data_IF_463145909237
#
_entry.id   IF_463145909237
#
_cell.length_a   1.000
_cell.length_b   1.000
_cell.length_c   1.000
_cell.angle_alpha   90.00
_cell.angle_beta   90.00
_cell.angle_gamma   90.00
#
_symmetry.space_group_name_H-M   'P 1'
#
loop_
_entity.id
_entity.type
_entity.pdbx_description
1 polymer ?
#
# COMPACT_ATOMS: atom_id res chain seq x y z
N UNK A 1 -8.43 -15.39 -1.69
CA UNK A 1 -7.07 -15.34 -1.65
C UNK A 1 -6.70 -16.42 -0.83
N UNK A 2 -5.42 -16.96 -1.74
CA UNK A 2 -4.33 -18.59 -1.19
C UNK A 2 -3.48 -17.56 -0.23
N UNK A 3 -3.33 -18.02 0.78
CA UNK A 3 -1.68 -17.32 1.83
C UNK A 3 -0.75 -18.44 1.96
N UNK A 4 -0.67 -19.35 0.92
CA UNK A 4 0.13 -20.68 1.45
C UNK A 4 1.62 -20.01 0.89
N UNK A 5 1.71 -19.12 -0.27
CA UNK A 5 3.03 -18.42 -0.03
C UNK A 5 3.85 -17.99 0.97
N UNK A 6 2.84 -17.60 2.14
CA UNK A 6 3.84 -17.48 3.56
C UNK A 6 4.53 -18.41 4.05
N UNK A 7 4.36 -19.86 3.72
CA UNK A 7 4.96 -20.84 4.27
C UNK A 7 6.39 -20.99 3.43
N UNK A 8 6.77 -19.90 2.25
CA UNK A 8 8.08 -19.84 1.47
C UNK A 8 8.75 -18.42 2.05
N UNK A 9 8.37 -17.60 2.95
CA UNK A 9 8.82 -16.52 3.07
C UNK A 9 8.38 -16.18 4.97
N UNK A 10 8.29 -17.47 6.01
CA UNK A 10 8.41 -17.70 7.02
C UNK A 10 8.58 -16.64 8.21
N UNK A 11 9.82 -16.47 8.03
CA UNK A 11 10.92 -15.76 8.68
C UNK A 11 10.64 -14.41 8.60
N UNK A 12 10.14 -13.73 7.08
CA UNK A 12 9.36 -12.51 7.18
C UNK A 12 8.43 -12.32 7.56
N UNK A 13 7.63 -13.43 7.79
CA UNK A 13 5.76 -12.89 8.25
C UNK A 13 6.16 -13.11 10.04
N UNK A 14 7.07 -14.33 10.78
CA UNK A 14 7.39 -14.28 11.70
C UNK A 14 7.89 -12.71 12.11
N UNK A 15 8.48 -12.31 11.79
CA UNK A 15 9.29 -10.45 12.16
C UNK A 15 7.91 -9.48 11.94
N UNK A 16 7.10 -10.06 10.81
CA UNK A 16 6.57 -8.74 10.79
C UNK A 16 4.70 -9.00 11.91
N UNK A 17 4.85 -10.09 12.60
CA UNK A 17 4.23 -10.53 13.43
C UNK A 17 4.51 -9.98 14.84
N UNK A 18 5.64 -10.22 14.82
CA UNK A 18 6.48 -9.72 16.39
C UNK A 18 6.10 -7.71 16.57
N UNK A 19 6.62 -7.14 14.93
CA UNK A 19 5.97 -6.11 15.14
C UNK A 19 4.47 -5.74 15.19
N UNK A 20 3.31 -6.19 14.66
CA UNK A 20 2.11 -6.42 15.01
C UNK A 20 1.90 -6.54 16.72
N UNK A 21 2.71 -7.63 17.14
CA UNK A 21 2.43 -7.42 18.35
C UNK A 21 2.78 -6.52 19.19
N UNK A 22 3.95 -5.82 19.04
CA UNK A 22 4.69 -4.58 19.59
C UNK A 22 3.27 -3.73 19.29
N UNK A 23 3.70 -2.47 20.77
CA UNK A 23 2.95 -1.42 20.36
C UNK A 23 3.87 -0.42 19.54
N UNK A 24 4.76 -0.84 19.22
CA UNK A 24 6.08 0.24 18.24
C UNK A 24 5.74 -0.29 16.93
N UNK A 25 4.99 0.43 16.33
CA UNK A 25 4.41 0.20 14.99
C UNK A 25 5.26 0.89 14.24
N UNK A 26 6.09 0.97 13.16
CA UNK A 26 7.08 2.38 12.19
C UNK A 26 5.87 2.26 11.95
N UNK A 27 5.98 4.03 11.54
CA UNK A 27 5.27 4.62 10.12
C UNK A 27 5.43 4.56 8.72
N UNK A 28 6.58 4.35 8.55
CA UNK A 28 7.03 3.35 7.02
C UNK A 28 7.60 2.09 7.31
N UNK A 29 7.32 1.24 6.26
CA UNK A 29 7.98 0.23 5.62
C UNK A 29 8.67 0.25 4.37
N UNK A 30 9.87 -0.58 4.13
CA UNK A 30 10.12 -0.82 2.52
C UNK A 30 10.39 -2.81 2.46
N UNK A 31 9.08 -3.14 1.14
CA UNK A 31 9.07 -4.53 0.92
C UNK A 31 9.52 -4.47 0.07
N UNK A 32 11.30 -4.85 -0.26
CA UNK A 32 11.87 -5.16 -1.68
C UNK A 32 12.45 -6.64 -2.00
N UNK A 33 12.34 -6.68 -3.06
CA UNK A 33 12.68 -8.04 -3.15
C UNK A 33 12.52 -8.57 -4.79
N UNK A 34 13.00 -9.41 -5.32
CA UNK A 34 12.97 -9.79 -6.81
C UNK A 34 11.30 -10.00 -7.51
N UNK A 35 11.07 -9.69 -8.63
CA UNK A 35 9.48 -9.95 -9.36
C UNK A 35 9.18 -11.51 -8.38
N UNK A 36 7.80 -11.92 -8.74
CA UNK A 36 7.82 -13.00 -7.84
C UNK A 36 7.90 -13.42 -6.24
N UNK A 37 8.76 -12.64 -5.75
CA UNK A 37 9.28 -12.88 -4.02
C UNK A 37 7.69 -12.77 -3.50
N UNK A 38 6.76 -12.36 -3.75
CA UNK A 38 5.29 -12.57 -2.95
C UNK A 38 5.02 -10.80 -2.32
N UNK A 39 6.35 -10.80 -2.14
CA UNK A 39 6.12 -9.19 -1.21
C UNK A 39 4.94 -8.35 -1.22
N UNK A 40 4.35 -8.09 -2.26
CA UNK A 40 2.98 -7.25 -2.59
C UNK A 40 2.08 -7.90 -2.00
N UNK A 41 1.79 -9.83 -1.81
CA UNK A 41 0.58 -10.47 -1.20
C UNK A 41 1.16 -9.79 0.43
N UNK A 42 2.31 -10.03 0.90
CA UNK A 42 3.44 -9.82 2.24
C UNK A 42 2.46 -8.46 2.89
N UNK A 43 2.81 -7.71 2.11
CA UNK A 43 2.42 -5.89 2.54
C UNK A 43 1.19 -5.94 2.44
N UNK A 44 0.30 -6.82 1.97
CA UNK A 44 -1.56 -6.85 1.99
C UNK A 44 -1.81 -7.36 3.13
N UNK A 45 -0.64 -8.28 3.32
CA UNK A 45 -0.92 -9.03 4.74
C UNK A 45 -0.87 -8.81 5.83
N UNK A 46 0.30 -7.84 5.57
CA UNK A 46 1.20 -7.07 6.94
C UNK A 46 -0.25 -6.07 7.17
N UNK A 47 -0.56 -5.69 6.40
CA UNK A 47 -1.64 -3.69 6.48
C UNK A 47 -3.22 -4.79 7.19
N UNK A 48 -3.63 -6.09 6.66
CA UNK A 48 -5.05 -7.01 6.97
C UNK A 48 -4.59 -7.24 8.65
N UNK A 49 -3.43 -8.09 8.86
CA UNK A 49 -2.51 -7.97 10.40
C UNK A 49 -2.83 -6.79 11.07
N UNK A 50 -2.53 -6.16 11.06
CA UNK A 50 -2.14 -4.29 11.46
C UNK A 50 -4.05 -3.79 12.23
N UNK A 51 -4.65 -4.39 11.22
CA UNK A 51 -5.86 -4.24 11.82
C UNK A 51 -7.10 -5.43 12.00
N UNK A 52 -6.66 -6.08 12.45
CA UNK A 52 -7.32 -7.18 12.73
C UNK A 52 -7.84 -6.95 13.96
N UNK A 53 -9.17 -7.39 14.04
CA UNK A 53 -10.40 -6.78 15.39
C UNK A 53 -9.81 -8.03 16.09
N UNK A 54 -9.82 -9.17 15.71
CA UNK A 54 -9.69 -10.24 17.11
C UNK A 54 -7.89 -11.00 17.33
N UNK A 55 -6.86 -10.39 16.58
CA UNK A 55 -6.13 -10.86 17.61
C UNK A 55 -4.93 -9.74 16.42
N UNK A 56 -3.74 -9.64 17.54
CA UNK A 56 -2.44 -9.29 16.76
C UNK A 56 -1.12 -9.97 16.10
N UNK A 57 -1.38 -11.05 16.52
CA UNK A 57 -0.50 -12.47 15.97
C UNK A 57 -1.44 -13.14 14.98
N UNK A 58 -1.91 -13.02 14.75
CA UNK A 58 -3.12 -13.64 13.32
C UNK A 58 -3.66 -13.00 12.80
N UNK A 59 -3.87 -13.47 11.49
CA UNK A 59 -4.85 -12.62 10.47
C UNK A 59 -6.30 -14.07 10.97
N UNK A 60 -7.47 -13.34 11.75
CA UNK A 60 -8.60 -14.15 11.78
C UNK A 60 -9.20 -14.87 10.79
N UNK A 61 -9.33 -13.95 9.17
CA UNK A 61 -9.87 -13.95 8.12
C UNK A 61 -11.59 -13.54 8.35
N UNK A 62 -12.48 -13.39 9.69
CA UNK A 62 -13.69 -13.79 10.06
C UNK A 62 -14.14 -12.53 10.64
N UNK A 63 -13.26 -11.36 11.29
CA UNK A 63 -13.95 -10.34 11.39
C UNK A 63 -14.22 -9.22 10.09
N UNK A 64 -15.28 -8.29 10.58
CA UNK A 64 -15.82 -7.32 9.20
C UNK A 64 -14.45 -6.67 8.41
N UNK A 65 -13.05 -6.15 9.76
CA UNK A 65 -11.82 -5.65 9.06
C UNK A 65 -11.66 -6.89 8.26
N UNK A 66 -11.42 -7.53 8.22
CA UNK A 66 -10.11 -9.11 7.77
C UNK A 66 -11.37 -8.74 6.31
N UNK A 67 -12.59 -9.26 6.27
CA UNK A 67 -13.39 -9.24 5.00
C UNK A 67 -13.12 -8.06 4.05
N UNK A 68 -13.07 -6.86 4.80
CA UNK A 68 -12.94 -5.78 3.73
C UNK A 68 -11.36 -5.71 2.98
N UNK A 69 -10.48 -5.72 4.11
CA UNK A 69 -9.14 -5.98 3.81
C UNK A 69 -8.63 -7.25 2.54
N UNK A 70 -9.63 -8.28 2.48
CA UNK A 70 -9.28 -9.37 1.40
C UNK A 70 -10.47 -9.06 0.18
N UNK A 71 -11.00 -7.99 0.43
CA UNK A 71 -11.79 -7.51 -1.14
C UNK A 71 -10.68 -6.21 -1.39
N UNK A 72 -9.82 -5.55 -0.33
CA UNK A 72 -9.09 -4.40 -0.80
C UNK A 72 -10.08 -3.48 -0.67
N UNK A 73 -10.98 -3.68 0.16
CA UNK A 73 -12.04 -2.27 0.16
C UNK A 73 -12.10 -1.93 1.49
N UNK A 74 -11.30 -1.97 2.53
CA UNK A 74 -11.30 -1.35 3.94
C UNK A 74 -10.94 0.49 3.50
N UNK A 75 -12.12 0.99 4.56
CA UNK A 75 -11.97 2.23 4.22
C UNK A 75 -10.30 2.75 5.12
N UNK A 76 -9.67 2.05 5.52
CA UNK A 76 -8.31 2.75 6.35
C UNK A 76 -7.06 1.70 5.20
N UNK A 77 -7.44 1.24 4.42
CA UNK A 77 -6.47 0.70 3.14
C UNK A 77 -6.44 1.74 2.26
N UNK A 78 -5.43 2.39 1.58
CA UNK A 78 -5.18 3.53 0.34
C UNK A 78 -4.06 2.60 -0.41
N UNK A 79 -5.04 2.28 -1.93
CA UNK A 79 -3.59 1.51 -2.69
C UNK A 79 -3.14 2.37 -3.38
N UNK A 80 -1.85 2.68 -3.85
CA UNK A 80 -1.45 3.57 -4.83
C UNK A 80 -0.71 2.81 -5.68
N UNK A 81 -1.02 2.81 -7.09
CA UNK A 81 -0.30 2.25 -8.21
C UNK A 81 0.02 3.26 -9.25
N UNK A 82 0.77 3.02 -10.10
CA UNK A 82 1.12 3.48 -10.99
C UNK A 82 0.12 3.79 -12.20
N UNK A 83 -0.18 4.94 -12.73
CA UNK A 83 -1.60 5.71 -13.38
C UNK A 83 -0.92 6.15 -14.74
N UNK A 84 -1.89 6.07 -16.15
CA UNK A 84 -1.89 7.08 -16.91
C UNK A 84 -1.73 8.39 -16.73
N UNK A 85 -0.97 9.07 -17.52
CA UNK A 85 -0.77 10.60 -17.05
C UNK A 85 -2.24 10.99 -17.40
N UNK A 86 -3.18 11.94 -17.37
CA UNK A 86 -4.85 12.45 -17.50
C UNK A 86 -4.41 13.31 -18.55
N UNK A 87 -5.00 13.43 -20.08
CA UNK A 87 -4.98 14.53 -20.76
C UNK A 87 -6.12 15.53 -20.59
N UNK A 88 -6.30 15.80 -19.41
CA UNK A 88 -6.70 17.28 -18.89
C UNK A 88 -5.91 16.84 -17.69
N UNK A 89 -5.46 18.36 -17.09
CA UNK A 89 -5.21 18.40 -15.60
C UNK A 89 -6.32 18.69 -14.57
N UNK A 90 -6.98 17.74 -13.90
CA UNK A 90 -8.16 17.46 -13.08
C UNK A 90 -7.22 17.30 -12.23
N UNK A 91 -7.15 18.50 -11.27
CA UNK A 91 -6.35 18.30 -9.52
C UNK A 91 -7.47 17.07 -8.77
N UNK A 92 -8.33 16.38 -9.62
CA UNK A 92 -9.59 15.77 -8.84
C UNK A 92 -9.04 14.61 -9.07
N UNK A 93 -8.54 13.75 -7.66
CA UNK A 93 -8.53 12.20 -7.95
C UNK A 93 -9.62 11.28 -8.08
N UNK A 94 -10.79 11.56 -8.23
CA UNK A 94 -11.89 10.70 -8.41
C UNK A 94 -11.47 10.30 -10.28
N UNK A 95 -11.12 11.42 -10.88
CA UNK A 95 -10.84 11.42 -12.49
C UNK A 95 -9.48 10.01 -12.45
N UNK A 96 -8.88 9.66 -11.81
CA UNK A 96 -7.69 8.70 -11.96
C UNK A 96 -8.48 7.64 -11.39
N UNK A 97 -9.74 7.42 -11.01
CA UNK A 97 -10.35 5.59 -10.72
C UNK A 97 -11.04 5.73 -11.79
N UNK A 98 -10.61 4.97 -12.88
CA UNK A 98 -10.99 4.05 -14.25
C UNK A 98 -11.38 2.56 -14.25
N UNK A 99 -12.09 2.19 -15.03
CA UNK A 99 -12.73 0.79 -14.90
C UNK A 99 -11.73 0.06 -15.00
N UNK A 100 -10.81 0.42 -15.52
CA UNK A 100 -9.01 -0.28 -15.84
C UNK A 100 -8.40 -0.44 -14.17
N UNK A 101 -8.49 0.57 -13.63
CA UNK A 101 -8.25 0.77 -11.83
C UNK A 101 -9.09 -0.32 -11.38
N UNK A 102 -10.08 -0.30 -11.41
CA UNK A 102 -11.04 -0.71 -10.24
C UNK A 102 -11.15 -2.19 -10.65
N UNK A 103 -11.21 -2.57 -11.94
CA UNK A 103 -10.74 -4.18 -12.43
C UNK A 103 -9.29 -4.89 -11.48
N UNK A 104 -8.39 -3.73 -12.32
CA UNK A 104 -6.78 -4.10 -11.79
C UNK A 104 -6.94 -4.64 -9.79
N UNK A 105 -7.91 -3.52 -9.39
CA UNK A 105 -7.79 -4.00 -7.99
C UNK A 105 -8.61 -5.31 -7.25
N UNK A 106 -9.78 -5.62 -8.00
CA UNK A 106 -10.49 -6.32 -7.77
C UNK A 106 -9.82 -7.76 -7.94
N UNK A 107 -8.89 -7.78 -9.53
CA UNK A 107 -8.18 -9.11 -9.72
C UNK A 107 -6.75 -9.07 -8.48
N UNK A 108 -5.99 -7.93 -8.24
CA UNK A 108 -5.63 -8.13 -6.63
C UNK A 108 -5.78 -8.59 -5.95
N UNK A 109 -7.01 -8.53 -5.33
CA UNK A 109 -8.09 -8.89 -4.20
C UNK A 109 -8.54 -10.47 -4.52
N UNK A 110 -8.36 -10.98 -5.42
CA UNK A 110 -8.86 -12.21 -5.63
C UNK A 110 -7.35 -13.23 -5.79
N UNK A 111 -6.42 -12.72 -6.16
CA UNK A 111 -4.85 -13.35 -6.47
C UNK A 111 -3.70 -12.15 -6.10
N UNK A 112 -3.34 -12.76 -5.25
CA UNK A 112 -1.95 -11.77 -4.17
C UNK A 112 -0.68 -11.69 -5.00
N UNK A 113 -0.85 -12.76 -6.03
CA UNK A 113 0.66 -12.59 -6.72
C UNK A 113 0.11 -11.69 -8.55
N UNK A 114 -1.00 -11.48 -8.39
CA UNK A 114 -1.66 -10.93 -9.89
C UNK A 114 -0.73 -9.08 -9.47
N UNK A 115 0.28 -8.99 -10.52
CA UNK A 115 0.97 -8.03 -10.70
C UNK A 115 -0.04 -6.61 -11.57
N UNK A 116 -0.16 -5.66 -11.18
CA UNK A 116 -1.07 -4.22 -11.75
C UNK A 116 -0.58 -4.03 -12.62
N UNK A 117 -0.90 -4.28 -13.76
CA UNK A 117 -0.54 -3.20 -14.86
C UNK A 117 -1.46 -2.58 -15.60
N UNK A 118 -1.28 -1.42 -15.49
CA UNK A 118 -2.33 -0.82 -16.35
C UNK A 118 -1.66 0.10 -17.31
N UNK A 119 -2.07 -0.04 -18.39
CA UNK A 119 -1.43 0.77 -20.03
C UNK A 119 -1.32 2.00 -19.68
N UNK A 120 -0.16 2.30 -20.71
CA UNK A 120 0.30 3.70 -20.41
C UNK A 120 1.12 4.29 -18.81
N UNK A 121 1.07 3.49 -17.58
CA UNK A 121 1.55 3.24 -16.25
C UNK A 121 2.90 3.67 -16.49
N UNK A 122 3.46 4.74 -16.31
CA UNK A 122 4.68 5.15 -16.13
C UNK A 122 5.36 5.76 -15.04
N UNK A 123 4.80 6.27 -14.17
CA UNK A 123 4.68 6.91 -13.09
C UNK A 123 3.83 6.86 -12.03
N UNK A 124 4.01 6.89 -11.02
CA UNK A 124 3.23 7.38 -9.82
C UNK A 124 2.68 8.66 -9.70
N UNK A 125 1.52 9.16 -9.49
CA UNK A 125 1.09 10.18 -9.98
C UNK A 125 0.72 11.05 -8.59
N UNK A 126 1.75 12.62 -8.66
CA UNK A 126 1.87 13.17 -7.39
C UNK A 126 0.33 13.97 -7.07
N UNK A 127 -1.08 13.48 -7.89
CA UNK A 127 -2.26 13.79 -7.39
C UNK A 127 -2.96 12.72 -6.44
N UNK A 128 -2.22 11.49 -6.97
CA UNK A 128 -2.35 10.28 -5.97
C UNK A 128 -2.19 10.63 -4.48
N UNK A 129 -0.62 10.91 -4.66
CA UNK A 129 0.09 11.23 -2.95
C UNK A 129 -0.89 12.57 -2.66
N UNK A 130 -1.01 13.73 -2.89
CA UNK A 130 -1.89 14.96 -2.39
C UNK A 130 -3.35 14.32 -2.04
N UNK A 131 -3.89 13.36 -2.93
CA UNK A 131 -5.47 12.90 -2.30
C UNK A 131 -5.09 12.25 -1.53
N UNK A 132 -4.40 11.20 -0.85
CA UNK A 132 -3.83 10.37 0.36
C UNK A 132 -3.77 11.53 1.50
N UNK A 133 -2.82 12.31 1.44
CA UNK A 133 -2.27 13.19 2.34
C UNK A 133 -3.78 14.04 2.69
N UNK A 134 -4.41 14.19 1.89
CA UNK A 134 -6.07 15.20 2.52
C UNK A 134 -6.53 14.08 3.05
N UNK A 135 -7.24 12.79 2.73
CA UNK A 135 -7.51 11.82 3.20
C UNK A 135 -7.38 11.42 4.24
N UNK A 136 -5.79 11.34 5.01
CA UNK A 136 -5.67 10.24 6.01
C UNK A 136 -5.77 11.73 7.31
N UNK A 137 -5.35 13.18 6.79
CA UNK A 137 -5.19 14.25 7.97
C UNK A 137 -6.54 14.67 8.16
N UNK A 138 -7.38 14.15 6.94
CA UNK A 138 -8.88 14.86 7.63
C UNK A 138 -9.74 13.79 8.56
N UNK A 139 -9.04 12.51 8.65
CA UNK A 139 -9.92 11.27 9.22
C UNK A 139 -9.08 10.90 10.66
N UNK A 140 -8.16 11.78 11.57
CA UNK A 140 -7.41 11.25 12.42
C UNK A 140 -7.88 10.54 13.52
N UNK A 141 -9.73 10.95 13.79
CA UNK A 141 -9.91 10.52 15.29
C UNK A 141 -11.30 9.39 14.98
N UNK A 142 -10.69 8.47 13.98
CA UNK A 142 -11.09 7.06 13.86
C UNK A 142 -10.31 5.53 14.34
N UNK A 143 -11.23 4.47 14.87
CA UNK A 143 -10.44 3.66 15.24
C UNK A 143 -9.72 2.47 14.39
N UNK A 144 -8.29 2.17 14.71
CA UNK A 144 -7.61 1.15 13.41
C UNK A 144 -6.69 2.33 12.93
N UNK A 145 -5.48 1.56 12.36
CA UNK A 145 -4.54 1.88 11.43
C UNK A 145 -4.81 2.72 10.06
N UNK A 146 -4.29 3.54 9.87
CA UNK A 146 -4.46 3.99 8.12
C UNK A 146 -3.29 3.19 7.42
N UNK A 147 -3.46 2.56 6.75
CA UNK A 147 -2.53 1.90 5.78
C UNK A 147 -2.32 2.34 4.23
N UNK A 148 -1.18 2.87 4.26
CA UNK A 148 -0.99 3.40 2.48
C UNK A 148 -0.11 2.22 2.33
N UNK A 149 -0.43 1.44 1.08
CA UNK A 149 0.36 0.51 0.38
C UNK A 149 1.00 1.06 -1.11
N UNK A 150 1.67 1.09 -1.12
CA UNK A 150 2.43 2.11 -2.76
C UNK A 150 3.26 0.92 -3.28
N UNK A 151 2.66 0.51 -4.88
CA UNK A 151 3.41 -0.33 -5.71
C UNK A 151 3.89 0.06 -6.56
N UNK A 152 5.02 -0.92 -6.74
CA UNK A 152 6.19 0.02 -7.66
C UNK A 152 6.95 1.31 -7.77
N UNK A 153 7.00 1.70 -6.01
CA UNK A 153 7.23 2.58 -5.60
C UNK A 153 8.53 3.05 -6.50
N UNK A 154 9.39 2.63 -6.60
CA UNK A 154 10.56 3.00 -7.47
C UNK A 154 10.01 4.31 -8.55
N UNK A 155 8.73 3.79 -9.00
CA UNK A 155 7.94 5.31 -10.03
C UNK A 155 7.81 6.29 -9.48
N UNK A 156 7.98 6.12 -8.12
CA UNK A 156 8.19 7.68 -7.33
C UNK A 156 8.83 8.46 -7.94
N UNK A 157 9.83 8.04 -8.30
CA UNK A 157 11.09 9.03 -8.96
C UNK A 157 10.93 9.41 -10.21
N UNK A 158 10.29 9.04 -11.12
CA UNK A 158 10.05 9.18 -12.36
C UNK A 158 9.64 10.27 -12.72
N UNK A 159 9.88 10.86 -13.52
CA UNK A 159 9.98 12.25 -14.02
C UNK A 159 10.96 13.42 -13.05
N UNK A 160 10.18 14.24 -12.59
CA UNK A 160 10.86 15.66 -11.90
C UNK A 160 10.61 15.15 -10.51
N UNK A 161 10.72 14.03 -9.95
CA UNK A 161 10.52 13.51 -9.11
C UNK A 161 9.58 13.81 -7.79
N UNK A 162 8.41 14.59 -8.51
CA UNK A 162 7.53 15.38 -7.28
C UNK A 162 6.95 14.55 -6.74
N UNK A 163 6.48 13.61 -7.01
CA UNK A 163 5.43 12.31 -6.15
C UNK A 163 6.45 12.15 -5.28
N UNK A 164 7.81 11.60 -5.16
CA UNK A 164 8.67 11.59 -4.21
C UNK A 164 8.79 12.47 -3.08
N UNK A 165 9.34 13.88 -3.79
CA UNK A 165 9.25 14.70 -2.92
C UNK A 165 7.82 15.22 -2.06
N UNK A 166 6.46 14.95 -2.48
CA UNK A 166 5.25 15.20 -1.99
C UNK A 166 5.41 13.71 -0.98
N UNK A 167 5.67 12.34 -1.40
CA UNK A 167 5.54 11.78 -0.18
C UNK A 167 6.98 11.56 1.25
N UNK A 168 8.06 12.51 0.66
CA UNK A 168 8.94 12.53 1.84
C UNK A 168 8.02 13.51 2.86
N UNK A 169 7.44 14.71 2.51
CA UNK A 169 6.51 15.72 3.56
C UNK A 169 5.59 14.53 4.29
N UNK A 170 5.01 13.72 3.98
CA UNK A 170 4.36 13.00 4.87
C UNK A 170 5.09 12.03 5.49
N UNK A 171 6.30 11.34 5.00
CA UNK A 171 6.90 10.68 6.20
C UNK A 171 8.24 11.54 6.91
N UNK A 172 8.11 12.35 6.64
CA UNK A 172 8.63 13.55 7.73
C UNK A 172 7.91 13.94 8.84
N UNK A 173 6.41 14.37 8.81
CA UNK A 173 5.17 14.60 9.68
C UNK A 173 4.27 13.18 9.43
N UNK A 174 4.00 12.09 9.51
CA UNK A 174 3.57 11.51 9.35
C UNK A 174 2.33 11.10 10.26
N UNK A 175 1.22 11.41 9.60
CA UNK A 175 -0.17 11.36 10.38
C UNK A 175 -0.68 10.37 11.40
N UNK A 176 -1.20 10.89 12.81
CA UNK A 176 -1.35 9.74 13.67
C UNK A 176 -2.38 8.22 13.17
N UNK A 177 -1.61 7.30 14.05
CA UNK A 177 -2.09 5.90 13.42
C UNK A 177 -2.23 5.43 11.96
N UNK A 178 -1.03 6.22 11.58
CA UNK A 178 -0.95 6.04 9.59
C UNK A 178 0.37 4.90 9.28
N UNK A 179 0.53 4.55 8.74
CA UNK A 179 1.56 3.37 8.06
C UNK A 179 1.68 3.49 6.58
N UNK A 180 2.92 3.03 6.18
CA UNK A 180 3.07 3.40 4.62
C UNK A 180 4.03 2.57 4.68
N UNK A 181 3.44 1.54 3.48
CA UNK A 181 3.99 0.28 2.79
C UNK A 181 4.67 0.41 1.63
N UNK A 182 5.98 1.01 1.11
CA UNK A 182 6.55 1.33 -0.08
C UNK A 182 6.91 -0.45 -0.92
N UNK A 183 6.37 -0.54 -1.68
CA UNK A 183 6.72 -1.88 -2.18
C UNK A 183 7.65 -1.95 -3.72
N UNK A 184 8.46 -2.19 -3.98
CA UNK A 184 9.89 -2.22 -5.02
C UNK A 184 10.44 -3.50 -5.10
N UNK A 185 10.30 -3.86 -6.43
CA UNK A 185 11.28 -4.47 -7.06
C UNK A 185 12.95 -4.32 -7.18
N UNK A 186 12.88 -3.43 -6.70
CA UNK A 186 15.08 -2.30 -6.89
C UNK A 186 14.80 -1.27 -5.89
N UNK A 187 15.31 -2.21 -4.74
CA UNK A 187 15.57 -0.93 -3.44
C UNK A 187 16.34 0.38 -3.80
N UNK A 188 17.37 -0.44 -4.77
CA UNK A 188 18.60 0.77 -4.70
C UNK A 188 18.11 2.52 -5.33
N UNK A 189 16.58 1.95 -6.12
CA UNK A 189 16.12 3.04 -7.09
C UNK A 189 15.29 4.42 -5.72
N UNK A 190 14.64 3.98 -4.62
CA UNK A 190 13.74 4.21 -3.76
C UNK A 190 14.96 5.09 -2.88
N UNK A 191 16.08 4.38 -2.09
CA UNK A 191 17.02 5.06 -1.19
C UNK A 191 17.54 6.28 -1.97
N UNK A 192 17.93 6.36 -3.28
CA UNK A 192 18.17 7.71 -3.84
C UNK A 192 17.79 8.71 -3.97
N UNK A 193 16.43 8.70 -3.31
CA UNK A 193 15.30 9.91 -3.12
C UNK A 193 14.45 9.77 -2.30
N UNK A 194 14.11 8.69 -1.20
CA UNK A 194 13.66 9.00 -0.45
C UNK A 194 14.14 8.10 0.83
#
# INVERSE_FOLDING_TARGET
MNYDFILSQKDTWDRLVKISESENIANAYLFSGPIGSGKEGLALMFAQLLNCSNSKSEICFKCASCMRFKSLQHEKLKIIIPLPTPRINKDDHTSLITDEYIEAIHKKSLDPFYKIMIPRSKRILIQSIRHIKKTVYLTQNSIGRYIIVIFDSELLCEGQGESGNALLKILEEPPLNTTIILVSDYKKMIFETI
#
